data_IF_805364996997
#
_entry.id   IF_805364996997
#
_cell.length_a   1.000
_cell.length_b   1.000
_cell.length_c   1.000
_cell.angle_alpha   90.00
_cell.angle_beta   90.00
_cell.angle_gamma   90.00
#
_symmetry.space_group_name_H-M   'P 1'
#
loop_
_entity.id
_entity.type
_entity.pdbx_description
1 polymer ?
#
# COMPACT_ATOMS: atom_id res chain seq x y z
N UNK A 1 73.03 -51.60 18.45
CA UNK A 1 72.67 -51.51 17.08
C UNK A 1 71.30 -51.14 17.05
N UNK A 2 71.14 -49.89 16.05
CA UNK A 2 69.90 -49.55 16.04
C UNK A 2 69.22 -50.26 14.75
N UNK A 3 68.36 -50.28 14.93
CA UNK A 3 66.92 -50.51 13.43
C UNK A 3 66.88 -49.32 13.09
N UNK A 4 66.68 -48.86 11.75
CA UNK A 4 66.45 -47.59 10.57
C UNK A 4 64.43 -47.65 10.75
N UNK A 5 64.31 -46.58 9.67
CA UNK A 5 63.21 -46.62 9.89
C UNK A 5 62.13 -46.79 9.18
N UNK A 6 60.86 -47.22 9.76
CA UNK A 6 60.18 -48.04 8.63
C UNK A 6 59.76 -46.99 7.80
N UNK A 7 59.39 -46.87 6.10
CA UNK A 7 58.94 -46.29 5.53
C UNK A 7 57.52 -46.58 5.54
N UNK A 8 56.37 -45.37 6.20
CA UNK A 8 55.07 -45.51 6.24
C UNK A 8 54.60 -44.56 5.50
N UNK A 9 53.50 -45.24 4.48
CA UNK A 9 52.79 -45.61 3.45
C UNK A 9 52.16 -44.35 3.62
N UNK A 10 51.76 -42.84 2.57
CA UNK A 10 50.94 -41.76 2.61
C UNK A 10 49.29 -42.43 2.53
N UNK A 11 48.68 -41.99 3.38
CA UNK A 11 47.08 -41.91 3.00
C UNK A 11 46.48 -41.46 1.87
N UNK A 12 45.75 -41.84 1.11
CA UNK A 12 45.05 -41.42 -0.11
C UNK A 12 43.88 -39.98 0.43
N UNK A 13 44.76 -39.21 -1.05
CA UNK A 13 43.92 -37.36 -0.93
C UNK A 13 42.44 -37.81 -0.93
N UNK A 14 41.64 -37.60 -0.19
CA UNK A 14 40.12 -37.23 -0.66
C UNK A 14 39.80 -36.50 -1.57
N UNK A 15 39.46 -36.81 -2.79
CA UNK A 15 39.20 -35.93 -3.99
C UNK A 15 37.61 -35.89 -3.49
N UNK A 16 37.52 -35.14 -2.46
CA UNK A 16 35.74 -34.45 -2.82
C UNK A 16 35.59 -33.07 -3.52
N UNK A 17 35.97 -32.83 -4.84
CA UNK A 17 35.12 -31.62 -4.89
C UNK A 17 34.10 -31.80 -4.71
N UNK A 18 33.43 -30.49 -3.44
CA UNK A 18 32.03 -30.23 -3.72
C UNK A 18 32.35 -28.82 -4.30
N UNK A 19 31.85 -28.64 -5.03
CA UNK A 19 31.69 -28.00 -6.25
C UNK A 19 30.23 -26.61 -5.63
N UNK A 20 31.24 -25.89 -4.78
CA UNK A 20 30.59 -24.56 -4.43
C UNK A 20 30.15 -24.23 -5.90
N UNK A 21 28.75 -23.78 -5.55
CA UNK A 21 28.21 -23.28 -6.69
C UNK A 21 28.95 -21.83 -6.88
N UNK A 22 29.76 -21.48 -7.87
CA UNK A 22 29.96 -19.96 -8.52
C UNK A 22 29.73 -19.18 -8.27
N UNK A 23 29.15 -18.33 -7.46
CA UNK A 23 27.71 -17.27 -7.30
C UNK A 23 28.14 -16.27 -8.22
N UNK A 24 26.92 -15.95 -9.02
CA UNK A 24 27.18 -15.10 -9.98
C UNK A 24 27.06 -13.94 -9.57
N UNK A 25 28.01 -12.59 -9.45
CA UNK A 25 27.56 -11.30 -9.18
C UNK A 25 28.70 -10.94 -8.20
N UNK A 26 29.37 -10.45 -8.76
CA UNK A 26 30.43 -9.12 -8.97
C UNK A 26 29.89 -8.55 -8.17
N UNK A 27 30.84 -7.76 -7.49
CA UNK A 27 30.84 -5.94 -7.01
C UNK A 27 30.60 -5.49 -5.16
N UNK A 28 29.76 -6.77 -4.38
CA UNK A 28 29.82 -6.48 -2.78
C UNK A 28 30.33 -7.00 -2.00
N UNK A 29 31.19 -6.52 -1.05
CA UNK A 29 32.13 -7.40 -0.75
C UNK A 29 31.49 -7.95 0.73
N UNK A 30 30.42 -7.83 1.28
CA UNK A 30 29.61 -8.43 1.73
C UNK A 30 27.94 -8.23 1.54
N UNK A 31 27.14 -9.19 2.24
CA UNK A 31 25.74 -9.10 1.64
C UNK A 31 25.05 -7.97 2.88
N UNK A 32 23.95 -7.52 2.52
CA UNK A 32 23.19 -6.55 3.88
C UNK A 32 23.25 -7.58 5.26
N UNK A 33 22.78 -8.67 4.91
CA UNK A 33 22.54 -9.77 6.17
C UNK A 33 23.76 -9.78 6.86
N UNK A 34 25.02 -9.71 6.03
CA UNK A 34 26.12 -9.97 6.74
C UNK A 34 26.88 -9.06 7.76
N UNK A 35 26.68 -7.99 6.72
CA UNK A 35 27.00 -6.45 7.26
C UNK A 35 26.19 -6.21 8.80
N UNK A 36 24.65 -6.67 8.92
CA UNK A 36 24.44 -6.59 10.10
C UNK A 36 24.94 -7.67 11.38
N UNK A 37 25.47 -8.55 10.61
CA UNK A 37 25.85 -9.56 12.09
C UNK A 37 27.44 -8.99 12.07
N UNK A 38 28.31 -8.72 11.29
CA UNK A 38 29.25 -8.05 11.69
C UNK A 38 29.57 -7.12 12.06
N UNK A 39 28.43 -6.07 12.25
CA UNK A 39 28.11 -4.52 12.99
C UNK A 39 27.97 -4.70 14.14
N UNK A 40 26.92 -5.71 14.25
CA UNK A 40 26.31 -5.96 15.90
C UNK A 40 27.02 -7.44 16.64
N UNK A 41 28.18 -7.96 16.13
CA UNK A 41 29.07 -8.82 16.68
C UNK A 41 30.06 -8.16 17.56
N UNK A 42 29.80 -9.08 19.28
CA UNK A 42 31.21 -8.60 19.71
C UNK A 42 32.83 -8.95 19.38
N UNK A 43 32.76 -9.67 18.33
CA UNK A 43 34.29 -10.11 18.14
C UNK A 43 34.90 -8.96 17.29
N UNK A 44 33.78 -8.63 15.80
CA UNK A 44 33.78 -7.60 14.86
C UNK A 44 34.00 -6.40 15.72
N UNK A 45 33.61 -6.26 16.86
CA UNK A 45 33.61 -4.91 17.38
C UNK A 45 34.68 -4.57 18.28
N UNK A 46 35.54 -5.50 18.88
CA UNK A 46 36.94 -6.24 19.34
C UNK A 46 37.66 -5.93 19.01
N UNK A 47 38.11 -5.91 18.03
CA UNK A 47 39.63 -6.40 17.15
C UNK A 47 39.77 -5.40 15.65
N UNK A 48 38.89 -4.58 15.72
CA UNK A 48 38.50 -3.27 14.69
C UNK A 48 38.30 -2.07 14.84
N UNK A 49 39.55 -1.40 14.28
CA UNK A 49 39.44 0.34 14.54
C UNK A 49 37.91 1.03 14.62
N UNK A 50 37.66 2.24 14.72
CA UNK A 50 36.51 2.72 14.74
C UNK A 50 36.06 3.07 12.97
N UNK A 51 37.49 3.41 12.40
CA UNK A 51 37.38 3.61 10.92
C UNK A 51 36.64 2.16 10.30
N UNK A 52 37.86 1.39 10.14
CA UNK A 52 37.21 -0.19 9.64
C UNK A 52 35.75 -0.79 10.35
N UNK A 53 35.18 -0.26 10.89
CA UNK A 53 33.92 -0.10 11.57
C UNK A 53 32.70 0.47 10.50
N UNK A 54 33.03 2.01 10.33
CA UNK A 54 32.61 3.17 9.62
C UNK A 54 32.39 2.11 8.12
N UNK A 55 33.93 1.52 7.98
CA UNK A 55 33.46 1.04 6.44
C UNK A 55 32.96 -0.03 6.47
N UNK A 56 31.79 -0.54 7.13
CA UNK A 56 30.75 -1.81 6.78
C UNK A 56 29.98 -0.73 6.37
N UNK A 57 29.48 0.31 6.97
CA UNK A 57 28.22 1.20 6.64
C UNK A 57 28.67 1.88 5.40
N UNK A 58 29.59 1.94 4.74
CA UNK A 58 29.70 2.33 3.44
C UNK A 58 29.91 1.56 2.26
N UNK A 59 29.56 0.29 3.04
CA UNK A 59 29.41 -0.63 2.04
C UNK A 59 27.74 -0.70 1.81
N UNK A 60 27.31 -0.43 2.08
CA UNK A 60 25.36 0.24 2.03
C UNK A 60 25.07 1.05 2.60
N UNK A 61 25.37 2.53 2.70
CA UNK A 61 25.05 3.22 3.40
C UNK A 61 23.78 4.06 3.75
N UNK A 62 22.44 3.23 2.79
CA UNK A 62 21.57 3.44 2.61
C UNK A 62 20.73 2.41 2.97
N UNK A 63 20.82 1.27 2.95
CA UNK A 63 20.08 0.24 4.03
C UNK A 63 20.62 -0.57 5.41
N UNK A 64 22.13 0.04 5.77
CA UNK A 64 22.52 -0.43 6.95
C UNK A 64 21.72 -0.07 7.82
N UNK A 65 21.64 1.66 8.30
CA UNK A 65 20.95 1.91 9.20
C UNK A 65 19.60 1.30 9.43
N UNK A 66 18.97 0.95 8.50
CA UNK A 66 17.80 0.49 8.30
C UNK A 66 17.60 -1.01 8.94
N UNK A 67 18.62 -1.79 8.96
CA UNK A 67 19.26 -2.97 8.77
C UNK A 67 19.50 -2.76 10.84
N UNK A 68 19.97 -1.99 11.31
CA UNK A 68 20.88 -1.81 12.60
C UNK A 68 19.43 -1.56 13.37
N UNK A 69 18.64 -0.80 12.57
CA UNK A 69 17.72 -0.25 13.42
C UNK A 69 16.37 -1.57 13.93
N UNK A 70 16.35 -2.19 13.06
CA UNK A 70 15.41 -3.66 12.89
C UNK A 70 15.99 -4.49 13.84
N UNK A 71 17.19 -4.82 13.98
CA UNK A 71 17.88 -5.89 14.17
C UNK A 71 18.44 -5.85 15.67
N UNK A 72 19.05 -4.50 16.02
CA UNK A 72 19.57 -3.93 17.28
C UNK A 72 18.72 -4.76 18.78
N UNK A 73 17.40 -4.98 18.38
CA UNK A 73 17.27 -5.68 19.62
C UNK A 73 17.09 -7.14 20.27
N UNK A 74 17.22 -7.31 18.72
CA UNK A 74 17.58 -9.06 18.76
C UNK A 74 18.90 -9.25 19.11
N UNK A 75 19.77 -8.74 19.27
CA UNK A 75 21.20 -8.53 20.29
C UNK A 75 21.33 -8.56 21.87
N UNK A 76 21.89 -10.22 22.34
CA UNK A 76 22.12 -10.01 23.51
C UNK A 76 23.85 -9.96 24.17
N UNK A 77 23.85 -8.30 24.60
CA UNK A 77 24.83 -7.90 24.73
C UNK A 77 25.67 -8.42 26.03
N UNK A 78 27.17 -8.79 25.38
CA UNK A 78 28.12 -9.50 25.95
C UNK A 78 28.53 -8.95 27.64
N UNK A 79 28.76 -7.71 27.62
CA UNK A 79 29.06 -7.14 28.74
C UNK A 79 27.59 -7.62 29.91
N UNK A 80 26.42 -8.32 29.49
CA UNK A 80 25.19 -8.79 30.76
C UNK A 80 25.59 -9.85 31.07
N UNK A 81 27.00 -11.01 30.16
CA UNK A 81 27.13 -12.47 31.09
C UNK A 81 27.81 -11.97 32.26
N UNK A 82 28.52 -11.42 32.69
CA UNK A 82 29.18 -10.78 33.88
C UNK A 82 28.09 -10.15 35.33
N UNK A 83 26.92 -9.97 34.60
CA UNK A 83 26.25 -9.10 35.49
C UNK A 83 25.11 -10.12 36.54
N UNK A 84 25.34 -9.90 37.82
CA UNK A 84 24.05 -10.81 38.22
C UNK A 84 22.68 -10.86 37.64
N UNK A 85 21.99 -11.82 37.64
CA UNK A 85 20.16 -11.58 37.16
C UNK A 85 19.53 -10.52 37.54
N UNK A 86 19.19 -10.17 38.82
CA UNK A 86 18.25 -9.35 39.33
C UNK A 86 19.05 -7.77 38.46
N UNK A 87 19.85 -7.71 37.99
CA UNK A 87 20.07 -6.06 37.55
C UNK A 87 20.66 -6.28 35.86
N UNK A 88 20.62 -7.36 35.04
CA UNK A 88 20.76 -7.72 33.80
C UNK A 88 19.51 -7.24 33.20
N UNK A 89 18.48 -6.95 33.47
CA UNK A 89 17.36 -6.79 32.71
C UNK A 89 17.14 -5.01 32.72
N UNK A 90 17.46 -4.49 33.84
CA UNK A 90 18.13 -2.99 33.87
C UNK A 90 18.85 -2.28 32.73
N UNK A 91 20.07 -3.05 33.02
CA UNK A 91 21.11 -3.35 31.94
C UNK A 91 21.00 -3.40 30.88
N UNK A 92 20.14 -4.39 30.05
CA UNK A 92 19.81 -4.55 29.06
C UNK A 92 19.35 -2.91 28.37
N UNK A 93 17.91 -3.05 29.03
CA UNK A 93 17.25 -1.79 28.71
C UNK A 93 18.07 -0.25 28.39
N UNK A 94 18.86 0.23 29.33
CA UNK A 94 19.96 1.18 29.32
C UNK A 94 20.81 0.98 28.23
N UNK A 95 21.38 0.15 27.54
CA UNK A 95 22.03 -0.21 26.18
C UNK A 95 20.99 -0.17 25.24
N UNK A 96 19.77 -0.87 24.92
CA UNK A 96 18.93 -0.26 24.35
C UNK A 96 18.75 0.88 23.79
N UNK A 97 18.08 1.44 25.18
CA UNK A 97 18.11 3.10 25.57
C UNK A 97 19.24 4.03 24.25
N UNK A 98 20.24 3.64 24.95
CA UNK A 98 21.72 3.96 24.50
C UNK A 98 22.04 3.72 23.01
N UNK A 99 21.74 2.59 22.28
CA UNK A 99 21.00 2.09 20.85
C UNK A 99 20.36 3.70 20.56
N UNK A 100 19.12 3.26 20.57
CA UNK A 100 18.35 4.40 20.15
C UNK A 100 18.14 5.62 19.90
N UNK A 101 18.85 6.61 21.03
CA UNK A 101 19.16 7.70 21.29
C UNK A 101 20.32 8.12 19.67
N UNK A 102 21.38 6.96 19.83
CA UNK A 102 22.31 7.17 19.14
C UNK A 102 22.04 6.91 17.16
N UNK A 103 20.68 5.79 16.93
CA UNK A 103 20.11 6.09 15.97
C UNK A 103 19.17 7.24 15.51
N UNK A 104 18.21 7.96 16.58
CA UNK A 104 17.85 8.92 16.28
C UNK A 104 18.64 10.08 16.12
N UNK A 105 19.84 10.02 16.35
CA UNK A 105 21.01 11.56 16.23
C UNK A 105 21.42 10.99 15.04
N UNK A 106 21.51 9.71 14.29
CA UNK A 106 21.73 9.46 13.08
C UNK A 106 21.08 9.31 12.03
N UNK A 107 19.41 9.74 11.87
CA UNK A 107 18.42 9.57 11.49
C UNK A 107 18.24 11.52 11.02
N UNK A 108 18.74 12.19 11.75
CA UNK A 108 18.73 13.53 11.78
C UNK A 108 19.95 13.74 11.30
N UNK A 109 21.28 13.16 11.20
CA UNK A 109 22.05 13.28 10.04
C UNK A 109 21.81 13.15 8.68
N UNK A 110 21.58 11.55 8.62
CA UNK A 110 20.51 10.92 7.41
C UNK A 110 19.52 12.05 6.39
N UNK A 111 18.53 12.45 7.37
CA UNK A 111 17.60 13.51 6.86
C UNK A 111 18.58 15.02 6.10
N UNK A 112 19.58 15.49 6.99
CA UNK A 112 20.49 16.49 6.60
C UNK A 112 21.17 16.61 4.94
N UNK A 113 21.74 15.01 5.43
CA UNK A 113 22.36 14.48 4.11
C UNK A 113 21.06 14.89 3.02
N UNK A 114 20.23 13.84 2.92
CA UNK A 114 19.53 13.44 1.77
C UNK A 114 18.48 14.80 1.42
N UNK A 115 18.51 16.22 2.32
CA UNK A 115 17.74 17.11 1.90
C UNK A 115 18.22 18.51 1.79
N UNK A 116 19.72 18.32 2.07
CA UNK A 116 20.45 19.67 1.29
C UNK A 116 21.86 19.17 1.03
N UNK A 117 21.82 17.59 0.65
CA UNK A 117 23.22 17.50 0.21
C UNK A 117 24.09 17.14 0.52
N UNK A 118 23.97 17.20 2.19
CA UNK A 118 25.36 17.63 3.00
C UNK A 118 26.02 16.28 3.33
N UNK A 119 26.54 15.83 1.47
CA UNK A 119 27.40 14.35 2.06
C UNK A 119 28.92 14.39 3.11
N UNK A 120 29.28 15.76 3.20
CA UNK A 120 30.06 15.43 4.27
C UNK A 120 29.94 14.50 5.62
N UNK A 121 28.48 14.82 5.99
CA UNK A 121 27.88 14.27 7.00
C UNK A 121 27.97 12.94 7.28
N UNK A 122 28.21 12.29 6.43
CA UNK A 122 28.12 10.53 6.17
C UNK A 122 28.91 9.79 7.03
N UNK A 123 30.04 10.40 7.27
CA UNK A 123 31.27 9.47 8.46
C UNK A 123 30.48 9.99 9.92
N UNK A 124 30.03 10.96 10.30
CA UNK A 124 29.13 11.53 11.05
C UNK A 124 28.03 10.58 11.26
N UNK A 125 27.33 10.15 10.54
CA UNK A 125 25.69 9.47 9.90
C UNK A 125 26.58 8.02 10.02
N UNK A 126 27.42 7.59 9.84
CA UNK A 126 28.13 5.84 10.45
C UNK A 126 28.10 5.98 11.59
N UNK A 127 28.87 6.47 12.10
CA UNK A 127 29.34 6.69 13.54
C UNK A 127 27.45 6.37 14.47
N UNK A 128 26.80 7.07 14.38
CA UNK A 128 25.55 7.40 14.59
C UNK A 128 24.55 6.61 14.62
N UNK A 129 24.92 5.99 13.35
CA UNK A 129 23.53 4.65 12.64
C UNK A 129 24.03 3.27 13.39
N UNK A 130 25.39 3.24 12.87
CA UNK A 130 26.14 2.04 13.03
C UNK A 130 26.67 1.79 14.23
N UNK A 131 28.16 2.31 14.31
CA UNK A 131 29.53 2.35 14.98
C UNK A 131 28.71 2.26 16.75
N UNK A 132 27.71 3.47 17.02
CA UNK A 132 27.65 3.43 18.20
C UNK A 132 26.72 2.86 18.57
N UNK A 133 25.56 2.52 17.85
CA UNK A 133 24.71 1.55 18.45
C UNK A 133 25.31 -0.21 18.61
N UNK A 134 26.40 -0.50 17.82
CA UNK A 134 26.96 -1.89 17.97
C UNK A 134 27.31 -1.96 19.05
N UNK A 135 28.82 -0.25 19.24
CA UNK A 135 29.20 -0.91 20.97
C UNK A 135 28.31 -0.86 22.20
N UNK A 136 26.83 -0.18 21.79
CA UNK A 136 25.72 -0.66 22.72
C UNK A 136 25.24 -2.00 22.78
N UNK A 137 24.83 -2.47 21.93
CA UNK A 137 24.82 -3.55 21.78
C UNK A 137 24.84 -5.35 21.31
N UNK A 138 26.10 -4.72 21.30
CA UNK A 138 27.14 -6.39 20.96
C UNK A 138 27.24 -7.08 21.37
N UNK A 139 26.90 -8.62 20.65
CA UNK A 139 26.98 -9.51 21.25
C UNK A 139 26.57 -10.40 20.85
N UNK A 140 25.54 -11.61 21.09
CA UNK A 140 25.31 -12.96 20.05
C UNK A 140 23.61 -12.27 19.63
N UNK A 141 23.50 -12.73 18.57
CA UNK A 141 21.98 -12.71 18.39
C UNK A 141 20.95 -13.92 18.75
N UNK A 142 20.12 -13.63 19.34
CA UNK A 142 18.82 -14.10 20.11
C UNK A 142 18.06 -14.60 19.15
N UNK A 143 18.31 -14.44 17.58
CA UNK A 143 17.28 -14.83 16.69
C UNK A 143 18.12 -14.74 14.91
N UNK A 144 16.80 -14.90 13.96
CA UNK A 144 17.62 -14.53 12.92
C UNK A 144 17.88 -13.30 12.63
N UNK A 145 18.42 -12.66 11.55
CA UNK A 145 18.67 -11.24 11.16
C UNK A 145 17.45 -11.15 10.26
N UNK A 146 16.35 -10.37 10.81
CA UNK A 146 15.24 -9.86 10.03
C UNK A 146 16.01 -8.79 9.13
N UNK A 147 14.97 -8.31 7.58
CA UNK A 147 15.43 -7.71 7.07
C UNK A 147 14.19 -6.31 7.55
N UNK A 148 14.49 -5.37 7.30
CA UNK A 148 13.82 -3.84 8.32
C UNK A 148 12.28 -3.96 6.95
N UNK A 149 11.38 -3.95 8.44
CA UNK A 149 10.12 -4.03 7.96
C UNK A 149 9.58 -1.86 7.91
N UNK A 150 10.65 -1.44 7.79
CA UNK A 150 10.14 0.38 7.79
C UNK A 150 9.90 0.26 6.45
N UNK A 151 10.77 -0.11 5.43
CA UNK A 151 9.89 0.02 3.70
C UNK A 151 8.83 -0.54 3.23
N UNK A 152 8.29 -1.40 4.03
CA UNK A 152 6.89 -1.87 3.77
C UNK A 152 5.56 -1.03 4.43
N UNK A 153 6.25 -0.55 6.01
CA UNK A 153 5.13 0.24 6.57
C UNK A 153 5.42 1.41 5.71
N UNK A 154 6.13 1.87 5.37
CA UNK A 154 6.61 3.70 5.09
C UNK A 154 5.50 3.51 3.39
N UNK A 155 5.52 2.56 2.61
CA UNK A 155 4.98 2.40 1.28
C UNK A 155 3.27 2.40 1.92
N UNK A 156 3.22 1.62 2.98
CA UNK A 156 1.59 1.40 3.47
C UNK A 156 1.41 2.60 4.03
N UNK A 157 1.83 3.41 4.85
CA UNK A 157 1.83 5.08 5.37
C UNK A 157 1.59 5.68 4.34
N UNK A 158 1.94 5.75 3.38
CA UNK A 158 2.40 6.66 2.01
C UNK A 158 0.65 6.36 0.95
N UNK A 159 0.38 4.78 0.86
CA UNK A 159 -0.84 4.97 0.28
C UNK A 159 -2.29 5.07 1.17
N UNK A 160 -2.15 4.88 2.33
CA UNK A 160 -3.23 5.68 3.67
C UNK A 160 -2.99 7.30 3.41
N UNK A 161 -2.33 7.45 3.21
CA UNK A 161 -2.04 8.93 3.02
C UNK A 161 -2.54 9.88 1.60
N UNK A 162 -2.27 9.01 1.02
CA UNK A 162 -3.25 9.27 -0.93
C UNK A 162 -4.32 8.96 -0.68
N UNK A 163 -5.29 7.74 0.11
CA UNK A 163 -6.78 7.54 0.70
C UNK A 163 -7.57 8.65 1.15
N UNK A 164 -6.73 9.07 2.23
CA UNK A 164 -6.83 9.75 3.40
C UNK A 164 -7.13 11.49 2.66
N UNK A 165 -5.89 11.79 1.58
CA UNK A 165 -6.57 12.90 0.97
C UNK A 165 -7.61 12.56 -0.15
N UNK A 166 -7.58 11.75 -0.65
CA UNK A 166 -8.87 11.44 -1.69
C UNK A 166 -9.98 11.77 -1.09
N UNK A 167 -10.67 10.91 0.43
CA UNK A 167 -11.31 11.25 0.55
C UNK A 167 -11.34 12.53 1.34
N UNK A 168 -10.55 13.36 1.80
CA UNK A 168 -10.61 14.81 2.24
C UNK A 168 -10.85 15.39 0.78
N UNK A 169 -10.78 15.24 -0.50
CA UNK A 169 -11.67 15.54 -1.51
C UNK A 169 -12.72 15.58 -1.87
N UNK A 170 -13.51 14.20 -1.64
CA UNK A 170 -14.79 13.79 -1.95
C UNK A 170 -15.17 14.44 -0.83
N UNK A 171 -15.09 14.33 0.90
CA UNK A 171 -15.72 14.83 1.72
C UNK A 171 -16.21 16.50 2.31
N UNK A 172 -15.36 17.21 1.06
CA UNK A 172 -14.68 18.64 0.92
C UNK A 172 -16.25 19.48 1.50
N UNK A 173 -16.85 19.51 0.66
CA UNK A 173 -18.46 20.05 0.54
C UNK A 173 -19.22 19.67 2.32
N UNK A 174 -19.28 18.26 2.50
CA UNK A 174 -19.75 17.93 3.34
C UNK A 174 -19.23 17.75 5.07
N UNK A 175 -17.88 17.74 4.88
CA UNK A 175 -17.24 18.19 5.87
C UNK A 175 -16.78 19.59 6.54
N UNK A 176 -16.81 20.64 5.65
CA UNK A 176 -17.11 21.92 6.03
C UNK A 176 -15.41 22.17 5.48
N UNK A 177 -14.44 21.39 4.87
CA UNK A 177 -13.25 21.79 4.56
C UNK A 177 -12.31 21.23 4.92
N UNK A 178 -12.71 20.10 5.95
CA UNK A 178 -11.94 19.34 6.76
C UNK A 178 -10.34 19.05 6.61
N UNK A 179 -9.15 19.69 7.30
CA UNK A 179 -8.16 18.57 6.98
C UNK A 179 -7.81 17.05 6.66
N UNK A 180 -7.10 16.63 5.44
CA UNK A 180 -6.76 15.34 5.40
C UNK A 180 -6.61 14.51 7.03
N UNK A 181 -5.97 15.06 7.57
CA UNK A 181 -5.32 14.70 8.91
C UNK A 181 -6.39 14.74 10.05
N UNK A 182 -7.14 15.37 10.02
CA UNK A 182 -8.47 15.97 11.44
C UNK A 182 -9.40 15.18 10.45
N UNK A 183 -9.68 14.52 9.24
CA UNK A 183 -10.71 13.71 9.15
C UNK A 183 -10.29 12.26 9.17
N UNK A 184 -9.11 11.64 9.28
CA UNK A 184 -8.48 10.66 9.50
C UNK A 184 -8.38 10.61 11.09
N UNK A 185 -8.74 11.37 12.08
CA UNK A 185 -8.51 11.03 13.47
C UNK A 185 -9.24 10.96 14.14
N UNK A 186 -10.84 11.96 13.29
CA UNK A 186 -11.40 12.34 14.14
C UNK A 186 -12.41 12.19 13.39
N UNK A 187 -13.24 11.78 12.37
CA UNK A 187 -14.10 11.37 11.59
C UNK A 187 -14.48 10.15 10.81
N UNK A 188 -12.99 9.10 10.49
CA UNK A 188 -12.91 8.38 9.87
C UNK A 188 -13.49 7.16 10.75
N UNK A 189 -13.21 6.57 11.76
CA UNK A 189 -13.92 5.64 12.45
C UNK A 189 -15.70 5.80 12.58
N UNK A 190 -15.67 7.30 12.94
CA UNK A 190 -17.34 7.24 12.81
C UNK A 190 -17.71 7.28 11.51
N UNK A 191 -17.35 7.62 10.16
CA UNK A 191 -17.83 7.58 8.51
C UNK A 191 -18.29 6.05 9.11
N UNK A 192 -16.84 4.84 8.77
CA UNK A 192 -16.99 3.63 8.83
C UNK A 192 -17.63 2.70 9.63
N UNK A 193 -18.28 3.40 10.86
CA UNK A 193 -18.86 2.95 11.58
C UNK A 193 -20.39 2.98 11.34
N UNK A 194 -20.58 4.61 10.87
CA UNK A 194 -22.10 4.32 10.27
C UNK A 194 -22.61 3.73 8.71
N UNK A 195 -21.24 2.93 7.89
CA UNK A 195 -21.31 2.41 7.01
C UNK A 195 -21.65 1.21 7.52
N UNK A 196 -20.73 0.75 8.39
CA UNK A 196 -20.65 -0.81 8.66
C UNK A 196 -22.30 -1.32 9.91
N UNK A 197 -22.27 -0.13 10.13
CA UNK A 197 -23.58 -0.75 11.69
C UNK A 197 -24.58 -1.18 11.00
N UNK A 198 -25.74 0.02 10.33
CA UNK A 198 -26.55 -0.75 9.74
C UNK A 198 -26.42 -1.85 8.69
N UNK A 199 -25.61 -2.61 7.98
CA UNK A 199 -25.35 -4.28 7.58
C UNK A 199 -25.49 -5.09 8.48
N UNK A 200 -24.90 -4.44 10.11
CA UNK A 200 -24.58 -5.46 11.11
C UNK A 200 -25.82 -5.98 11.83
N UNK A 201 -26.76 -4.73 12.17
CA UNK A 201 -27.92 -4.52 12.47
C UNK A 201 -29.23 -5.01 12.13
N UNK A 202 -29.53 -4.40 10.45
CA UNK A 202 -30.67 -4.59 9.76
C UNK A 202 -30.28 -5.11 8.66
N UNK A 203 -29.22 -5.98 8.47
CA UNK A 203 -29.08 -6.93 7.00
C UNK A 203 -29.35 -5.69 5.98
N UNK A 204 -30.10 -6.69 4.73
CA UNK A 204 -30.54 -6.10 4.06
C UNK A 204 -31.33 -4.78 4.05
N UNK A 205 -31.73 -4.73 4.80
CA UNK A 205 -32.66 -3.99 5.29
C UNK A 205 -32.17 -1.93 5.68
N UNK A 206 -30.79 -2.53 6.12
CA UNK A 206 -29.89 -1.58 6.51
C UNK A 206 -29.29 -0.81 4.70
N UNK A 207 -29.18 -1.77 3.87
CA UNK A 207 -28.58 -0.98 2.75
C UNK A 207 -29.61 0.15 2.50
N UNK A 208 -30.34 0.75 2.21
CA UNK A 208 -31.27 1.93 1.85
C UNK A 208 -30.24 3.37 2.98
N UNK A 209 -29.74 2.89 3.88
CA UNK A 209 -29.28 3.69 5.56
C UNK A 209 -27.70 3.69 4.97
N UNK A 210 -27.48 3.07 4.16
CA UNK A 210 -25.41 3.15 3.98
C UNK A 210 -25.36 3.82 3.17
N UNK A 211 -26.62 3.95 1.52
CA UNK A 211 -26.75 4.74 0.62
C UNK A 211 -27.13 6.04 0.90
N UNK A 212 -27.77 6.30 1.58
CA UNK A 212 -28.05 7.80 2.31
C UNK A 212 -26.76 8.68 2.59
N UNK A 213 -25.93 7.67 3.64
CA UNK A 213 -25.01 8.05 4.21
C UNK A 213 -23.93 8.27 2.91
N UNK A 214 -23.51 7.39 2.51
CA UNK A 214 -22.98 8.12 1.07
C UNK A 214 -22.93 8.59 -0.10
N UNK A 215 -24.18 9.22 0.25
CA UNK A 215 -24.50 10.20 -0.54
C UNK A 215 -25.03 11.29 0.09
N UNK A 216 -25.20 11.46 1.30
CA UNK A 216 -25.08 12.60 2.28
C UNK A 216 -23.48 13.26 2.14
N UNK A 217 -22.47 12.34 2.21
CA UNK A 217 -21.55 12.67 2.48
C UNK A 217 -20.24 12.41 0.80
N UNK A 218 -21.25 12.74 -0.26
CA UNK A 218 -20.71 12.60 -1.58
C UNK A 218 -19.28 11.45 -1.68
N UNK A 219 -19.55 10.20 -1.19
CA UNK A 219 -18.78 9.25 -1.15
C UNK A 219 -18.70 7.91 -2.18
N UNK A 220 -18.23 7.88 -2.46
CA UNK A 220 -18.07 6.59 -3.73
C UNK A 220 -18.15 5.20 -2.92
N UNK A 221 -18.45 4.13 -3.88
CA UNK A 221 -18.28 3.04 -2.86
C UNK A 221 -16.79 2.23 -2.41
N UNK A 222 -15.98 2.79 -3.27
CA UNK A 222 -14.47 2.64 -3.28
C UNK A 222 -14.14 3.23 -1.97
N UNK A 223 -14.23 4.77 -1.52
CA UNK A 223 -14.52 5.31 -0.48
C UNK A 223 -14.52 4.57 0.55
N UNK A 224 -15.45 3.81 0.92
CA UNK A 224 -16.20 3.15 1.92
C UNK A 224 -15.45 1.60 2.20
N UNK A 225 -14.74 1.31 1.13
CA UNK A 225 -13.69 0.50 1.39
C UNK A 225 -11.64 0.92 2.08
N UNK A 226 -11.83 2.42 1.51
CA UNK A 226 -10.70 2.55 2.08
C UNK A 226 -10.58 3.46 2.96
N UNK A 227 -12.07 3.74 3.48
CA UNK A 227 -12.81 4.20 4.76
C UNK A 227 -12.35 2.80 5.92
N UNK A 228 -12.81 1.53 5.44
CA UNK A 228 -12.51 0.76 6.15
C UNK A 228 -10.92 -0.23 6.35
N UNK A 229 -10.34 0.07 5.34
CA UNK A 229 -8.87 -0.29 5.18
C UNK A 229 -8.14 1.11 6.51
N UNK A 230 -8.85 1.98 6.19
CA UNK A 230 -7.82 3.21 7.31
C UNK A 230 -8.38 2.82 8.88
N UNK A 231 -9.28 2.52 8.98
CA UNK A 231 -10.22 2.24 10.44
C UNK A 231 -9.87 1.13 10.52
N UNK A 232 -8.79 0.46 10.33
CA UNK A 232 -8.40 -1.43 10.57
C UNK A 232 -7.25 -1.01 11.64
N UNK A 233 -7.73 -1.70 12.63
CA UNK A 233 -6.72 -1.58 14.08
C UNK A 233 -5.61 -2.88 14.21
N UNK A 234 -4.52 -3.17 14.66
CA UNK A 234 -4.48 -4.45 15.06
C UNK A 234 -4.87 -5.28 16.21
N UNK A 235 -5.52 -6.21 16.04
CA UNK A 235 -6.24 -6.59 16.88
C UNK A 235 -7.42 -6.77 17.15
N UNK A 236 -8.70 -5.66 16.58
CA UNK A 236 -10.02 -5.38 16.10
C UNK A 236 -10.17 -6.28 15.31
N UNK A 237 -11.60 -6.93 15.40
CA UNK A 237 -12.20 -7.85 14.38
C UNK A 237 -12.37 -7.29 13.02
N UNK A 238 -12.54 -7.69 11.97
CA UNK A 238 -12.97 -7.10 10.47
C UNK A 238 -14.32 -6.21 10.59
N UNK A 239 -13.77 -4.77 10.20
CA UNK A 239 -15.35 -4.14 10.24
C UNK A 239 -16.61 -4.43 9.86
N UNK A 240 -16.63 -5.56 8.91
CA UNK A 240 -17.61 -6.14 7.86
C UNK A 240 -17.51 -7.73 8.28
N UNK A 241 -17.23 -8.04 9.61
CA UNK A 241 -17.46 -9.45 10.30
C UNK A 241 -19.13 -9.15 10.42
N UNK A 242 -19.26 -10.73 10.12
CA UNK A 242 -20.68 -11.09 10.56
C UNK A 242 -21.69 -10.26 9.55
N UNK A 243 -21.64 -9.64 8.63
CA UNK A 243 -22.31 -9.48 7.32
C UNK A 243 -22.22 -10.10 6.24
N UNK A 244 -23.41 -10.69 6.22
CA UNK A 244 -23.68 -11.87 5.12
C UNK A 244 -23.11 -11.48 3.86
N UNK A 245 -22.57 -12.51 2.69
CA UNK A 245 -22.15 -12.01 1.44
C UNK A 245 -23.11 -11.40 0.33
N UNK A 246 -24.09 -11.83 0.91
CA UNK A 246 -25.98 -11.63 0.00
C UNK A 246 -26.07 -9.82 0.15
N UNK A 247 -25.83 -9.44 1.59
CA UNK A 247 -25.59 -8.47 2.32
C UNK A 247 -25.06 -7.42 1.19
N UNK A 248 -23.76 -7.25 1.44
CA UNK A 248 -22.36 -6.77 0.23
C UNK A 248 -23.23 -7.26 -0.94
N UNK A 249 -23.11 -7.75 -1.65
CA UNK A 249 -23.89 -7.77 -3.02
C UNK A 249 -24.94 -6.95 -3.30
N UNK A 250 -26.37 -7.14 -2.36
CA UNK A 250 -27.24 -6.49 -2.59
C UNK A 250 -27.01 -4.62 -2.25
N UNK A 251 -25.59 -4.42 -1.42
CA UNK A 251 -25.08 -3.10 -1.51
C UNK A 251 -24.90 -2.46 -2.90
N UNK A 252 -24.11 -3.62 -3.26
CA UNK A 252 -22.93 -2.90 -4.76
C UNK A 252 -24.71 -2.48 -5.71
N UNK A 253 -25.10 -3.93 -5.36
CA UNK A 253 -26.39 -3.63 -6.91
C UNK A 253 -27.14 -2.09 -6.85
N UNK A 254 -27.67 -2.05 -5.57
CA UNK A 254 -28.18 -0.78 -4.75
C UNK A 254 -27.79 0.81 -5.53
N UNK A 255 -26.27 0.72 -4.84
CA UNK A 255 -25.57 1.45 -5.21
C UNK A 255 -25.81 1.49 -6.65
N UNK A 256 -25.20 0.69 -7.46
CA UNK A 256 -25.05 1.21 -8.75
C UNK A 256 -26.34 1.27 -9.70
N UNK A 257 -27.47 1.07 -9.12
CA UNK A 257 -28.99 1.45 -9.61
C UNK A 257 -29.04 3.05 -9.08
N UNK A 258 -28.76 3.36 -8.17
CA UNK A 258 -28.99 5.01 -7.65
C UNK A 258 -27.99 5.84 -8.36
N UNK A 259 -28.81 6.69 -9.03
CA UNK A 259 -28.05 8.07 -9.94
C UNK A 259 -27.26 9.07 -8.77
N UNK A 260 -26.16 8.59 -8.29
CA UNK A 260 -25.23 8.94 -7.62
C UNK A 260 -24.63 9.73 -8.29
N UNK A 261 -25.32 11.39 -8.14
CA UNK A 261 -23.98 12.00 -8.95
C UNK A 261 -23.28 12.95 -7.66
N UNK A 262 -22.01 13.19 -8.09
CA UNK A 262 -21.08 13.68 -7.08
C UNK A 262 -20.06 14.97 -7.75
N UNK A 263 -19.96 16.16 -6.54
CA UNK A 263 -19.71 17.42 -7.29
C UNK A 263 -18.13 17.55 -7.90
N UNK A 264 -17.69 16.34 -7.98
CA UNK A 264 -16.14 16.29 -8.24
C UNK A 264 -16.48 14.91 -9.67
N UNK A 265 -15.22 15.38 -10.44
CA UNK A 265 -15.31 13.91 -11.76
C UNK A 265 -14.39 13.19 -10.94
N UNK A 266 -15.26 11.70 -11.07
CA UNK A 266 -14.67 10.65 -10.95
C UNK A 266 -13.66 10.50 -12.34
N UNK A 267 -12.25 10.27 -12.04
CA UNK A 267 -11.38 9.78 -12.94
C UNK A 267 -11.54 8.56 -13.37
N UNK A 268 -12.14 8.30 -14.33
CA UNK A 268 -12.20 7.18 -14.93
C UNK A 268 -10.78 6.91 -15.60
N UNK A 269 -10.64 6.11 -15.18
CA UNK A 269 -9.15 5.04 -15.82
C UNK A 269 -10.30 4.75 -17.02
N UNK A 270 -9.89 5.00 -18.26
CA UNK A 270 -9.97 4.72 -19.17
C UNK A 270 -10.56 3.57 -19.97
N UNK A 271 -11.72 3.01 -20.00
CA UNK A 271 -12.52 2.24 -19.75
C UNK A 271 -11.69 1.63 -21.48
N UNK A 272 -11.44 0.48 -20.88
CA UNK A 272 -10.07 -0.25 -22.00
C UNK A 272 -11.14 -0.57 -23.28
N UNK A 273 -11.22 -0.09 -24.13
CA UNK A 273 -11.71 -0.37 -25.11
C UNK A 273 -11.20 -1.05 -25.79
N UNK A 274 -10.89 -2.40 -25.51
CA UNK A 274 -10.25 -3.75 -26.62
C UNK A 274 -10.06 -3.45 -27.95
N UNK A 275 -8.81 -3.14 -28.31
CA UNK A 275 -8.10 -3.14 -29.62
C UNK A 275 -6.80 -4.05 -29.00
N UNK A 276 -6.31 -4.90 -30.09
CA UNK A 276 -5.28 -5.65 -29.95
C UNK A 276 -4.13 -5.11 -30.32
N UNK A 277 -3.12 -5.91 -29.99
CA UNK A 277 -1.69 -5.96 -30.77
C UNK A 277 -0.96 -4.37 -30.67
N UNK A 278 0.64 -4.13 -30.23
CA UNK A 278 1.74 -5.17 -30.19
C UNK A 278 2.67 -3.84 -29.83
N UNK A 279 3.33 -4.87 -29.02
CA UNK A 279 5.06 -4.45 -28.72
C UNK A 279 5.43 -3.12 -27.82
N UNK A 280 6.32 -4.14 -26.46
CA UNK A 280 7.74 -3.94 -26.53
C UNK A 280 8.07 -2.72 -25.64
N UNK A 281 8.70 -2.62 -24.60
CA UNK A 281 9.08 -1.42 -23.89
C UNK A 281 9.40 -1.38 -22.30
N UNK A 282 9.42 -1.83 -21.75
CA UNK A 282 9.91 -1.41 -19.98
C UNK A 282 10.94 -0.13 -19.69
N UNK A 283 10.58 0.68 -19.62
CA UNK A 283 11.40 1.41 -18.88
C UNK A 283 10.41 2.17 -17.88
N UNK A 284 11.23 1.83 -16.49
CA UNK A 284 10.94 2.14 -15.17
C UNK A 284 11.26 3.46 -14.90
N UNK A 285 10.58 4.08 -13.91
CA UNK A 285 11.00 4.93 -12.60
C UNK A 285 11.52 6.59 -13.18
N UNK A 286 10.40 7.09 -13.10
CA UNK A 286 11.14 8.95 -12.08
C UNK A 286 9.63 9.01 -12.04
N UNK A 287 9.61 9.17 -10.55
CA UNK A 287 8.32 10.28 -10.09
C UNK A 287 9.09 10.63 -8.67
N UNK A 288 10.50 11.51 -8.71
CA UNK A 288 10.80 12.18 -7.47
C UNK A 288 9.96 13.93 -7.98
N UNK A 289 9.09 14.13 -6.76
CA UNK A 289 8.54 15.62 -6.90
C UNK A 289 7.42 15.25 -6.33
N UNK A 290 6.80 15.56 -4.23
CA UNK A 290 6.24 16.28 -3.65
C UNK A 290 6.74 16.70 -2.48
N UNK A 291 6.71 17.35 -2.62
CA UNK A 291 7.62 18.61 -1.54
C UNK A 291 7.01 18.39 0.19
N UNK A 292 7.67 18.87 0.93
CA UNK A 292 7.49 19.78 2.50
C UNK A 292 7.28 20.60 2.08
N UNK A 293 6.26 21.82 2.21
CA UNK A 293 7.16 23.27 2.56
C UNK A 293 5.50 24.03 2.08
N UNK A 294 4.96 24.18 3.61
CA UNK A 294 4.07 25.24 3.11
C UNK A 294 4.59 26.86 3.16
N UNK A 295 4.24 27.40 2.23
CA UNK A 295 4.58 28.98 1.68
C UNK A 295 3.78 29.76 0.89
N UNK A 296 3.14 30.75 1.35
CA UNK A 296 1.92 31.36 0.24
C UNK A 296 2.91 32.04 -0.47
N UNK A 297 2.05 32.03 -1.96
CA UNK A 297 2.58 33.07 -2.76
C UNK A 297 1.80 33.53 -4.05
N UNK A 298 1.09 34.21 -4.40
CA UNK A 298 -0.09 34.20 -5.57
C UNK A 298 0.85 34.29 -6.75
N UNK A 299 0.66 33.79 -8.01
CA UNK A 299 0.51 34.37 -9.56
C UNK A 299 0.91 33.25 -10.49
N UNK A 300 0.54 33.00 -11.38
CA UNK A 300 -0.40 33.97 -12.38
C UNK A 300 -1.46 32.58 -13.18
N UNK A 301 -2.20 32.55 -14.17
CA UNK A 301 -2.35 31.80 -15.03
C UNK A 301 -2.02 31.78 -15.99
N UNK A 302 -1.59 31.15 -16.74
CA UNK A 302 -1.47 31.37 -18.30
C UNK A 302 -1.92 29.83 -18.84
N UNK A 303 -3.29 30.13 -19.64
CA UNK A 303 -4.13 29.11 -20.47
C UNK A 303 -3.53 28.84 -21.59
N UNK A 304 -2.95 27.38 -21.56
CA UNK A 304 -2.56 27.07 -22.78
C UNK A 304 -4.14 25.82 -23.19
N UNK A 305 -4.93 26.70 -24.32
CA UNK A 305 -6.33 25.76 -25.11
C UNK A 305 -5.39 25.04 -25.85
N UNK A 306 -6.39 23.49 -25.30
CA UNK A 306 -6.78 22.68 -26.43
C UNK A 306 -7.98 22.32 -27.05
N UNK A 307 -8.89 22.51 -27.99
CA UNK A 307 -10.28 22.06 -27.92
C UNK A 307 -10.57 20.99 -28.38
N UNK A 308 -11.43 20.14 -27.60
CA UNK A 308 -12.42 19.79 -28.33
C UNK A 308 -12.06 18.21 -28.26
N UNK A 309 -12.50 17.05 -27.84
CA UNK A 309 -12.90 16.05 -28.12
C UNK A 309 -14.61 15.91 -27.10
N UNK A 310 -15.21 15.91 -27.65
CA UNK A 310 -17.09 15.69 -26.60
C UNK A 310 -16.92 14.28 -25.94
N UNK A 311 -16.46 14.63 -24.61
CA UNK A 311 -16.79 14.03 -23.68
C UNK A 311 -18.32 13.71 -23.66
N UNK A 312 -18.28 12.27 -24.05
CA UNK A 312 -20.06 12.29 -23.46
C UNK A 312 -20.69 12.36 -22.14
N UNK A 313 -21.80 13.13 -22.29
CA UNK A 313 -22.07 13.83 -20.95
C UNK A 313 -22.89 12.62 -20.15
N UNK A 314 -22.78 11.62 -20.69
CA UNK A 314 -23.53 10.32 -19.72
C UNK A 314 -22.87 9.63 -19.16
N UNK A 315 -21.46 9.84 -19.10
CA UNK A 315 -20.13 9.40 -17.78
C UNK A 315 -20.10 10.51 -17.08
N UNK A 316 -20.41 11.43 -17.34
CA UNK A 316 -20.03 12.86 -16.19
C UNK A 316 -20.95 12.49 -15.08
N UNK A 317 -20.23 12.56 -13.80
CA UNK A 317 -20.86 12.44 -12.60
C UNK A 317 -21.55 13.94 -12.05
N UNK A 318 -21.07 14.87 -12.69
CA UNK A 318 -21.52 16.00 -12.37
C UNK A 318 -22.99 16.41 -13.01
N UNK A 319 -23.34 15.87 -14.07
CA UNK A 319 -24.29 16.13 -14.92
C UNK A 319 -25.81 15.29 -14.92
N UNK A 320 -26.70 15.45 -14.43
CA UNK A 320 -28.12 14.58 -14.48
C UNK A 320 -29.08 15.25 -15.25
N UNK A 321 -29.32 14.24 -16.44
CA UNK A 321 -30.23 14.15 -17.23
C UNK A 321 -31.48 13.61 -17.21
N UNK A 322 -32.21 14.43 -17.25
CA UNK A 322 -33.76 13.45 -17.24
C UNK A 322 -34.04 12.51 -17.66
N UNK A 323 -34.42 11.93 -17.38
CA UNK A 323 -34.50 10.12 -17.96
C UNK A 323 -35.69 10.55 -19.24
N UNK A 324 -35.59 10.23 -19.95
CA UNK A 324 -36.81 10.51 -21.19
C UNK A 324 -37.72 9.11 -20.97
N UNK A 325 -38.54 9.87 -20.76
CA UNK A 325 -40.06 8.78 -20.70
C UNK A 325 -40.27 7.98 -21.59
N UNK A 326 -39.77 6.48 -21.39
CA UNK A 326 -39.80 5.14 -22.30
C UNK A 326 -41.31 5.56 -23.45
N UNK A 327 -40.68 6.38 -25.00
CA UNK A 327 -41.49 6.11 -26.02
C UNK A 327 -42.15 4.50 -26.26
N UNK A 328 -43.29 4.39 -25.83
CA UNK A 328 -43.57 3.02 -26.26
C UNK A 328 -43.82 2.92 -27.46
N UNK A 329 -42.93 2.19 -28.10
CA UNK A 329 -42.71 1.57 -29.38
C UNK A 329 -44.51 1.03 -29.64
N UNK A 330 -45.58 1.94 -30.48
CA UNK A 330 -46.48 1.69 -31.24
C UNK A 330 -45.88 0.80 -32.71
N UNK A 331 -45.77 0.02 -32.53
CA UNK A 331 -46.47 -0.97 -34.14
C UNK A 331 -46.99 0.13 -35.14
N UNK A 332 -46.06 -0.27 -36.30
CA UNK A 332 -46.65 0.90 -37.83
C UNK A 332 -47.63 -0.26 -38.12
N UNK A 333 -48.66 0.55 -38.07
CA UNK A 333 -50.05 -0.05 -38.79
C UNK A 333 -49.53 0.51 -40.83
N UNK A 334 -49.26 -0.14 -41.58
CA UNK A 334 -49.03 -0.33 -43.07
C UNK A 334 -50.99 0.60 -43.41
N UNK A 335 -50.58 1.48 -44.22
CA UNK A 335 -51.96 1.95 -45.10
C UNK A 335 -51.98 1.84 -46.51
N UNK A 336 -52.88 0.96 -46.92
CA UNK A 336 -53.45 1.35 -48.25
C UNK A 336 -53.12 2.11 -49.62
N UNK A 337 -53.44 1.54 -50.77
CA UNK A 337 -54.07 0.36 -51.87
C UNK A 337 -53.80 0.59 -52.33
N UNK A 338 -53.52 -0.57 -53.51
CA UNK A 338 -54.78 -1.02 -54.61
C UNK A 338 -53.85 -1.46 -55.79
N UNK A 339 -54.52 -2.23 -57.09
CA UNK A 339 -55.67 -3.10 -56.75
C UNK A 339 -56.29 -4.38 -57.83
N UNK A 340 -57.33 -4.85 -57.85
CA UNK A 340 -58.16 -5.92 -59.26
C UNK A 340 -57.35 -7.49 -58.66
N UNK A 341 -58.59 -7.95 -58.69
CA UNK A 341 -59.08 -9.49 -58.21
C UNK A 341 -60.12 -9.87 -58.04
N UNK A 342 -60.81 -10.56 -59.02
CA UNK A 342 -62.06 -11.42 -58.64
C UNK A 342 -62.38 -12.60 -57.74
N UNK A 343 -63.59 -12.69 -57.36
CA UNK A 343 -64.05 -13.69 -57.64
C UNK A 343 -64.21 -14.97 -56.31
N UNK A 344 -66.22 -14.04 -55.87
CA UNK A 344 -67.26 -15.12 -56.15
C UNK A 344 -67.18 -16.39 -54.70
N UNK A 345 -68.70 -16.30 -54.51
CA UNK A 345 -69.01 -17.00 -53.79
C UNK A 345 -69.21 -17.99 -52.54
N UNK A 346 -70.20 -17.85 -51.76
CA UNK A 346 -70.95 -18.40 -50.92
C UNK A 346 -70.38 -19.48 -49.66
N UNK A 347 -70.57 -19.19 -48.52
CA UNK A 347 -72.30 -19.59 -47.90
C UNK A 347 -72.56 -19.76 -46.54
N UNK A 348 -73.21 -18.94 -46.03
CA UNK A 348 -73.99 -19.30 -44.37
C UNK A 348 -74.36 -20.51 -44.90
N UNK A 349 -74.98 -21.06 -43.51
CA UNK A 349 -74.96 -20.95 -41.85
C UNK A 349 -74.68 -21.77 -41.06
N UNK A 350 -74.96 -21.58 -39.85
CA UNK A 350 -75.96 -22.39 -38.53
C UNK A 350 -74.85 -23.01 -37.49
N UNK A 351 -75.97 -22.24 -36.37
CA UNK A 351 -75.81 -22.68 -34.91
C UNK A 351 -75.14 -23.36 -33.72
N UNK A 352 -75.45 -22.69 -32.87
CA UNK A 352 -75.74 -23.72 -31.46
C UNK A 352 -74.44 -22.92 -30.26
N UNK A 353 -75.13 -22.23 -29.31
CA UNK A 353 -76.24 -22.65 -28.21
C UNK A 353 -75.94 -21.86 -27.03
N UNK A 354 -76.65 -21.01 -26.39
CA UNK A 354 -76.94 -20.51 -25.35
C UNK A 354 -76.65 -21.67 -23.92
N UNK A 355 -76.20 -20.50 -22.77
CA UNK A 355 -76.35 -21.10 -21.45
C UNK A 355 -75.82 -22.41 -20.59
N UNK A 356 -74.41 -22.12 -19.83
CA UNK A 356 -74.80 -22.34 -18.58
C UNK A 356 -73.73 -21.09 -18.04
#
# INVERSE_FOLDING_TARGET
FRPGPATAEAPPVPTSSAKTPVGLGKDLRFGPFDLVRKALSSDEMADKSINQLSDLFFQDYNMEPLFIQENYPLTEPDSLRSLPSSKRDLRRLQLLSQAADSIALGDVCGRSVRSQGSWSLLPTQALFSSVLPGKSVSGHFTGQVAFPAWLGRNSTAGKSARQLSLLACHLRLASGGLASRDLGLDMAQHLAAALTRPLRQNGADGVPGVIGVLEAYDLQREDMDSLLELTAWPGQPDALAGVDPKVKAALTRAYNKAAHLTPYSLAQAPAKRKAAASSAGAEEFDEEAADYGEGGGVAEEEAGSEEGEDADPTVDAMIKKPKKAAATKAKPAAATAGPAGSKAKSTAPAKGKKKK
#
